data_IF_231412583834
#
_entry.id   IF_231412583834
#
_cell.length_a   1.000
_cell.length_b   1.000
_cell.length_c   1.000
_cell.angle_alpha   90.00
_cell.angle_beta   90.00
_cell.angle_gamma   90.00
#
_symmetry.space_group_name_H-M   'P 1'
#
loop_
_entity.id
_entity.type
_entity.pdbx_description
1 polymer ?
#
# COMPACT_ATOMS: atom_id res chain seq x y z
N UNK A 1 -2.08 -8.08 24.59
CA UNK A 1 -3.77 -8.46 24.72
C UNK A 1 -4.36 -7.46 24.22
N UNK A 2 -5.25 -7.61 23.87
CA UNK A 2 -6.26 -7.12 23.22
C UNK A 2 -7.63 -6.65 24.08
N UNK A 3 -7.55 -5.35 24.13
CA UNK A 3 -9.00 -5.36 25.41
C UNK A 3 -9.61 -4.08 24.61
N UNK A 4 -11.30 -4.05 24.51
CA UNK A 4 -12.00 -2.80 24.61
C UNK A 4 -11.41 -1.56 25.14
N UNK A 5 -11.21 -0.64 24.58
CA UNK A 5 -11.26 0.71 25.05
C UNK A 5 -11.65 1.93 24.73
N UNK A 6 -12.42 2.85 25.58
CA UNK A 6 -13.16 3.88 25.28
C UNK A 6 -12.40 5.05 25.20
N UNK A 7 -12.78 5.62 24.26
CA UNK A 7 -11.88 6.92 23.68
C UNK A 7 -12.62 7.93 23.66
N UNK A 8 -12.88 9.26 24.35
CA UNK A 8 -13.57 10.11 24.40
C UNK A 8 -12.90 11.26 23.32
N UNK A 9 -14.10 11.65 22.19
CA UNK A 9 -13.52 12.14 21.18
C UNK A 9 -14.77 13.50 20.87
N UNK A 10 -14.40 15.36 21.96
CA UNK A 10 -15.06 15.59 22.22
C UNK A 10 -16.65 15.25 23.15
N UNK A 11 -18.09 15.45 23.17
CA UNK A 11 -18.54 14.72 23.97
C UNK A 11 -19.34 13.44 23.84
N UNK A 12 -19.00 12.86 22.43
CA UNK A 12 -18.50 11.57 21.74
C UNK A 12 -17.58 10.63 22.36
N UNK A 13 -18.25 9.44 23.07
CA UNK A 13 -17.35 8.39 23.37
C UNK A 13 -17.53 6.97 22.47
N UNK A 14 -16.40 6.61 21.64
CA UNK A 14 -16.18 5.80 20.85
C UNK A 14 -15.55 4.74 21.68
N UNK A 15 -16.10 3.42 21.21
CA UNK A 15 -15.22 2.28 21.85
C UNK A 15 -14.64 1.28 20.32
N UNK A 16 -12.73 1.41 20.83
CA UNK A 16 -12.26 1.15 20.09
C UNK A 16 -11.45 -0.27 20.76
N UNK A 17 -10.72 -1.16 19.59
CA UNK A 17 -10.09 -2.01 19.92
C UNK A 17 -8.48 -1.52 20.12
N UNK A 18 -8.02 -1.63 21.23
CA UNK A 18 -6.62 -1.63 21.48
C UNK A 18 -5.80 -2.75 21.39
N UNK A 19 -4.30 -2.75 20.65
CA UNK A 19 -3.47 -3.59 20.79
C UNK A 19 -2.20 -3.19 21.07
N UNK A 20 -1.41 -3.35 21.72
CA UNK A 20 -0.36 -2.86 22.61
C UNK A 20 0.84 -3.89 21.65
N UNK A 21 1.89 -3.20 21.43
CA UNK A 21 2.95 -4.34 20.54
C UNK A 21 4.34 -3.40 21.29
N UNK A 22 5.34 -4.34 21.22
CA UNK A 22 6.76 -3.17 21.39
C UNK A 22 7.66 -3.83 19.63
N UNK A 23 7.77 -2.09 19.74
CA UNK A 23 8.23 -1.95 18.37
C UNK A 23 9.52 -0.90 18.39
N UNK A 24 10.70 -1.81 17.79
CA UNK A 24 11.89 -1.29 17.55
C UNK A 24 12.27 -0.29 19.19
N UNK A 25 12.12 -1.47 20.39
CA UNK A 25 12.52 -0.92 21.67
C UNK A 25 11.68 -0.18 22.26
N UNK A 26 10.16 0.17 21.10
CA UNK A 26 9.56 1.14 22.05
C UNK A 26 7.55 0.56 22.32
N UNK A 27 7.12 1.32 23.26
CA UNK A 27 5.65 0.47 23.19
C UNK A 27 4.85 0.92 22.15
N UNK A 28 4.35 0.57 21.67
CA UNK A 28 3.14 0.93 20.19
C UNK A 28 1.76 0.76 20.48
N UNK A 29 0.96 1.58 20.97
CA UNK A 29 -0.53 1.16 21.13
C UNK A 29 -1.00 1.91 19.90
N UNK A 30 -1.86 0.63 19.37
CA UNK A 30 -2.63 0.87 18.11
C UNK A 30 -4.21 0.47 18.22
N UNK A 31 -4.85 1.61 18.03
CA UNK A 31 -6.62 1.76 17.87
C UNK A 31 -7.06 1.00 16.86
N UNK A 32 -7.96 0.80 16.45
CA UNK A 32 -8.94 0.23 15.45
C UNK A 32 -10.72 0.36 16.36
N UNK A 33 -11.25 1.08 14.97
CA UNK A 33 -12.41 1.15 15.24
C UNK A 33 -13.44 -0.11 14.86
N UNK A 34 -12.92 -0.72 13.68
CA UNK A 34 -13.31 -2.40 13.74
C UNK A 34 -13.12 -3.14 14.67
N UNK A 35 -14.20 -3.33 15.40
CA UNK A 35 -13.91 -4.55 16.87
C UNK A 35 -13.57 -5.90 16.26
N UNK A 36 -13.94 -6.37 14.87
CA UNK A 36 -13.86 -7.57 14.54
C UNK A 36 -12.81 -7.95 13.79
N UNK A 37 -11.49 -7.24 13.59
CA UNK A 37 -10.31 -7.70 13.39
C UNK A 37 -9.61 -8.01 14.18
N UNK A 38 -8.87 -9.25 13.68
CA UNK A 38 -7.86 -10.01 14.92
C UNK A 38 -6.97 -9.07 14.86
N UNK A 39 -5.99 -9.28 16.02
CA UNK A 39 -4.75 -8.48 16.43
C UNK A 39 -4.00 -8.61 15.23
N UNK A 40 -3.36 -9.73 14.44
CA UNK A 40 -2.38 -9.80 13.30
C UNK A 40 -3.08 -9.11 12.39
N UNK A 41 -4.52 -8.99 11.82
CA UNK A 41 -4.53 -8.20 11.24
C UNK A 41 -4.64 -6.65 11.42
N UNK A 42 -4.87 -6.15 12.47
CA UNK A 42 -4.55 -4.96 12.49
C UNK A 42 -2.87 -5.06 12.48
N UNK A 43 -1.89 -5.96 13.04
CA UNK A 43 -0.55 -5.19 13.46
C UNK A 43 -0.34 -5.14 10.91
N UNK A 44 -0.93 -6.14 10.90
CA UNK A 44 -0.17 -6.11 9.45
C UNK A 44 -1.30 -5.08 8.20
N UNK A 45 -2.00 -4.51 8.94
CA UNK A 45 -2.26 -3.05 8.57
C UNK A 45 -1.44 -2.01 8.61
N UNK A 46 -1.17 -2.06 10.23
CA UNK A 46 -0.16 -0.79 10.46
C UNK A 46 1.37 -1.25 9.82
N UNK A 47 1.43 -2.36 9.83
CA UNK A 47 3.06 -2.82 9.13
C UNK A 47 2.91 -2.19 7.80
N UNK A 48 1.69 -2.31 6.77
CA UNK A 48 1.64 -2.07 5.26
C UNK A 48 1.64 -0.26 5.52
N UNK A 49 0.80 0.43 6.18
CA UNK A 49 0.34 1.84 6.46
C UNK A 49 2.21 2.02 6.91
N UNK A 50 2.72 1.50 7.41
CA UNK A 50 4.39 2.03 7.43
C UNK A 50 4.97 2.25 6.18
N UNK A 51 5.00 0.91 5.38
CA UNK A 51 5.28 0.69 4.44
C UNK A 51 5.30 1.80 3.37
N UNK A 52 4.13 2.00 2.84
CA UNK A 52 3.66 2.99 2.36
C UNK A 52 3.75 4.57 2.86
N UNK A 53 4.27 4.75 3.75
CA UNK A 53 4.82 5.95 4.58
C UNK A 53 6.36 6.34 4.12
N UNK A 54 7.34 4.88 3.85
CA UNK A 54 8.58 4.82 3.51
C UNK A 54 9.06 4.94 2.11
N UNK A 55 7.78 4.48 1.50
CA UNK A 55 7.55 4.56 0.24
C UNK A 55 7.87 6.06 -0.41
N UNK A 56 6.84 6.77 0.71
CA UNK A 56 6.55 8.28 0.16
C UNK A 56 7.49 8.96 0.45
N UNK A 57 8.53 8.40 1.74
CA UNK A 57 9.82 9.58 2.18
C UNK A 57 10.67 8.95 0.81
N UNK A 58 11.36 7.70 0.13
CA UNK A 58 12.10 7.40 -0.41
C UNK A 58 11.74 8.31 -1.89
N UNK A 59 10.85 8.38 -2.36
CA UNK A 59 9.85 9.21 -3.81
C UNK A 59 10.69 10.75 -3.78
N UNK A 60 9.77 10.87 -2.60
CA UNK A 60 10.34 12.33 -1.74
C UNK A 60 12.17 12.61 -2.01
N UNK A 61 12.85 11.42 -1.42
CA UNK A 61 14.09 11.36 -1.41
C UNK A 61 15.01 11.65 -2.99
N UNK A 62 14.21 10.71 -3.61
CA UNK A 62 14.59 10.75 -5.13
C UNK A 62 14.40 11.96 -6.00
N UNK A 63 13.47 12.99 -5.56
CA UNK A 63 12.93 13.89 -6.11
C UNK A 63 12.07 14.14 -7.13
N UNK A 64 11.30 12.77 -7.05
CA UNK A 64 10.09 12.09 -8.06
C UNK A 64 9.14 13.05 -7.82
N UNK A 65 8.73 14.65 -7.00
CA UNK A 65 7.41 15.01 -6.46
C UNK A 65 7.38 16.11 -7.84
N UNK A 66 8.33 16.66 -8.66
CA UNK A 66 8.23 17.31 -9.78
C UNK A 66 8.26 16.40 -11.17
N UNK A 67 7.69 17.47 -12.35
CA UNK A 67 7.67 16.54 -13.41
C UNK A 67 9.39 17.12 -14.66
N UNK A 68 10.02 17.70 -13.98
CA UNK A 68 11.20 18.34 -14.44
C UNK A 68 12.37 16.88 -14.41
N UNK A 69 13.10 16.87 -15.72
CA UNK A 69 14.53 15.87 -15.32
C UNK A 69 15.56 15.94 -15.48
N UNK A 70 16.08 17.22 -15.07
CA UNK A 70 17.36 17.81 -15.20
C UNK A 70 18.72 17.35 -13.89
N UNK A 71 18.51 16.54 -12.80
CA UNK A 71 18.68 16.51 -12.31
C UNK A 71 19.26 14.54 -12.08
N UNK A 72 20.42 14.44 -11.45
CA UNK A 72 21.45 12.97 -11.57
C UNK A 72 20.18 12.30 -10.80
N UNK A 73 20.06 12.37 -9.33
CA UNK A 73 19.21 11.72 -8.20
C UNK A 73 17.80 11.63 -8.44
N UNK A 74 17.19 12.79 -9.45
CA UNK A 74 15.71 12.20 -10.08
C UNK A 74 16.26 10.75 -11.22
N UNK A 75 17.02 11.15 -12.51
CA UNK A 75 17.27 9.96 -13.09
C UNK A 75 17.44 8.42 -12.54
N UNK A 76 17.71 8.82 -11.38
CA UNK A 76 18.31 7.76 -10.45
C UNK A 76 16.68 7.10 -10.12
N UNK A 77 15.78 7.98 -9.36
CA UNK A 77 14.54 7.66 -8.89
C UNK A 77 13.94 6.96 -10.25
N UNK A 78 13.81 7.60 -11.51
CA UNK A 78 12.78 6.99 -12.66
C UNK A 78 13.34 5.46 -13.24
N UNK A 79 14.80 5.53 -12.86
CA UNK A 79 14.91 3.89 -13.35
C UNK A 79 14.60 3.00 -12.08
N UNK A 80 14.70 3.29 -10.79
CA UNK A 80 14.18 2.47 -9.70
C UNK A 80 12.67 2.76 -9.87
N UNK A 81 11.75 3.33 -10.31
CA UNK A 81 10.66 3.11 -10.87
C UNK A 81 10.45 1.91 -11.75
N UNK A 82 11.06 2.35 -12.56
CA UNK A 82 11.12 1.42 -14.33
C UNK A 82 10.99 -0.04 -13.72
N UNK A 83 11.82 0.14 -12.88
CA UNK A 83 12.44 -1.59 -12.52
C UNK A 83 11.49 -1.76 -11.76
N UNK A 84 10.69 -1.54 -10.43
CA UNK A 84 9.84 -1.75 -9.64
C UNK A 84 8.62 -1.63 -10.89
N UNK A 85 8.09 -1.09 -11.59
CA UNK A 85 6.79 -0.92 -12.58
C UNK A 85 7.51 -2.81 -13.37
N UNK A 86 8.28 -3.07 -14.28
CA UNK A 86 8.87 -4.22 -14.61
C UNK A 86 8.59 -5.45 -13.98
N UNK A 87 9.63 -5.04 -12.52
CA UNK A 87 9.18 -6.32 -11.42
C UNK A 87 7.84 -6.71 -11.55
N UNK A 88 6.96 -5.65 -11.05
CA UNK A 88 5.15 -6.48 -10.72
C UNK A 88 4.64 -6.54 -12.35
N UNK A 89 4.92 -6.10 -13.34
CA UNK A 89 4.64 -6.29 -14.27
C UNK A 89 5.05 -8.23 -14.84
N UNK A 90 6.26 -8.05 -14.56
CA UNK A 90 6.98 -9.81 -14.65
C UNK A 90 5.95 -11.07 -13.95
N UNK A 91 6.05 -10.47 -12.62
CA UNK A 91 5.09 -10.96 -11.04
C UNK A 91 3.68 -11.87 -11.72
N UNK A 92 2.97 -10.23 -12.63
CA UNK A 92 1.77 -10.28 -12.84
C UNK A 92 1.83 -11.32 -13.66
N UNK A 93 2.64 -11.16 -15.09
CA UNK A 93 2.66 -12.63 -15.89
C UNK A 93 2.76 -13.97 -15.45
N UNK A 94 3.55 -13.69 -14.71
CA UNK A 94 3.77 -15.39 -14.01
C UNK A 94 2.65 -15.53 -13.17
N UNK A 95 1.66 -14.41 -12.32
CA UNK A 95 0.73 -14.99 -11.54
C UNK A 95 -0.36 -15.58 -12.52
N UNK A 96 -0.69 -14.63 -13.27
CA UNK A 96 -1.78 -14.88 -14.39
C UNK A 96 -1.57 -16.12 -15.12
N UNK A 97 0.04 -16.70 -15.36
CA UNK A 97 0.06 -18.01 -16.27
C UNK A 97 0.24 -17.50 -17.69
N UNK A 98 0.87 -15.99 -18.11
CA UNK A 98 0.94 -15.76 -19.08
C UNK A 98 2.19 -15.90 -19.70
N UNK A 99 2.44 -16.62 -20.99
CA UNK A 99 3.58 -16.11 -21.76
C UNK A 99 4.32 -14.90 -22.24
N UNK A 100 3.65 -13.86 -22.34
CA UNK A 100 4.15 -12.35 -22.70
C UNK A 100 3.49 -11.08 -21.85
N UNK A 101 3.57 -10.20 -21.96
CA UNK A 101 3.46 -8.78 -21.61
C UNK A 101 2.23 -8.68 -22.42
N UNK A 102 2.23 -9.21 -23.56
CA UNK A 102 1.26 -8.61 -24.97
C UNK A 102 0.14 -9.45 -24.11
N UNK A 103 0.39 -10.77 -24.40
CA UNK A 103 -0.92 -11.76 -23.61
C UNK A 103 -1.49 -10.81 -22.21
N UNK A 104 -0.62 -10.31 -21.42
CA UNK A 104 -1.27 -9.49 -20.02
C UNK A 104 -2.26 -8.27 -20.48
N UNK A 105 -1.45 -7.41 -21.92
CA UNK A 105 -2.29 -5.97 -22.45
C UNK A 105 -3.66 -7.28 -22.82
N UNK A 106 -3.94 -8.35 -23.86
CA UNK A 106 -4.98 -8.33 -24.73
C UNK A 106 -5.39 -9.14 -23.14
N UNK A 107 -5.25 -9.89 -21.97
CA UNK A 107 -5.98 -9.96 -20.78
C UNK A 107 -7.01 -9.00 -20.31
N UNK A 108 -5.80 -7.87 -20.13
CA UNK A 108 -6.59 -6.64 -19.56
C UNK A 108 -7.58 -6.03 -20.48
N UNK A 109 -7.50 -6.17 -21.10
CA UNK A 109 -8.28 -5.15 -22.95
C UNK A 109 -9.85 -5.86 -22.38
N UNK A 110 -9.54 -7.48 -22.91
CA UNK A 110 -10.71 -8.29 -23.10
C UNK A 110 -11.53 -8.95 -21.66
N UNK A 111 -10.75 -9.46 -20.75
CA UNK A 111 -11.52 -9.39 -19.47
C UNK A 111 -12.24 -8.75 -18.53
N UNK A 112 -11.03 -7.85 -18.73
CA UNK A 112 -11.10 -6.06 -17.42
C UNK A 112 -11.47 -4.95 -17.94
N UNK A 113 -11.98 -5.02 -19.79
CA UNK A 113 -12.44 -4.10 -20.05
C UNK A 113 -11.72 -2.44 -20.57
N UNK A 114 -9.88 -3.02 -20.65
CA UNK A 114 -8.76 -2.41 -20.53
C UNK A 114 -8.49 -1.17 -19.55
N UNK A 115 -8.12 -0.36 -19.48
CA UNK A 115 -7.77 0.78 -18.42
C UNK A 115 -8.90 1.02 -17.90
N UNK A 116 -10.27 1.36 -17.91
CA UNK A 116 -11.40 1.77 -17.38
C UNK A 116 -11.69 0.60 -16.77
N UNK A 117 -11.95 -0.29 -16.98
CA UNK A 117 -12.38 -1.69 -16.30
C UNK A 117 -11.09 -2.10 -15.21
N UNK A 118 -9.94 -1.78 -15.71
CA UNK A 118 -8.70 -2.25 -14.47
C UNK A 118 -9.12 -1.16 -13.32
N UNK A 119 -9.71 0.23 -13.57
CA UNK A 119 -9.70 1.09 -12.97
C UNK A 119 -10.37 1.14 -11.80
N UNK A 120 -12.02 0.67 -12.49
CA UNK A 120 -13.07 0.05 -11.58
C UNK A 120 -12.27 -0.90 -10.34
N UNK A 121 -11.71 -2.05 -10.90
CA UNK A 121 -11.19 -3.01 -9.64
C UNK A 121 -10.81 -2.41 -8.71
N UNK A 122 -10.13 -1.53 -8.67
CA UNK A 122 -8.60 -0.50 -8.30
C UNK A 122 -9.79 0.17 -7.45
N UNK A 123 -10.58 0.88 -7.67
CA UNK A 123 -11.86 2.00 -6.87
C UNK A 123 -13.26 1.14 -6.16
N UNK A 124 -13.00 -0.32 -6.59
CA UNK A 124 -14.03 -1.08 -5.84
C UNK A 124 -13.18 -2.09 -4.64
N UNK A 125 -12.90 -0.77 -3.30
CA UNK A 125 -13.23 -0.79 -1.74
C UNK A 125 -13.69 -0.28 -1.10
#
# INVERSE_FOLDING_TARGET
MNRPADLTLGDRVITVKLLILVYKGNRLNLYATDLKLSDEEIEATWKIRWEIEKLHRDVKTLGMQDSSFLKRKRLQGYLLLIVMVVNVVRDLVKSLNLKSVEELLRFVEIRLGGALGLMKIFKLR
#
